data_IF_537106339229
#
_entry.id   IF_537106339229
#
_cell.length_a   1.000
_cell.length_b   1.000
_cell.length_c   1.000
_cell.angle_alpha   90.00
_cell.angle_beta   90.00
_cell.angle_gamma   90.00
#
_symmetry.space_group_name_H-M   'P 1'
#
loop_
_entity.id
_entity.type
_entity.pdbx_description
1 polymer ?
#
# COMPACT_ATOMS: atom_id res chain seq x y z
N UNK A 1 -5.10 -23.97 -9.81
CA UNK A 1 -6.36 -22.98 -9.98
C UNK A 1 -5.74 -22.37 -9.48
N UNK A 2 -5.50 -20.95 -10.28
CA UNK A 2 -5.70 -19.95 -9.68
C UNK A 2 -7.17 -19.57 -9.33
N UNK A 3 -6.95 -18.85 -8.48
CA UNK A 3 -8.51 -18.40 -7.82
C UNK A 3 -8.31 -16.78 -8.21
N UNK A 4 -8.80 -16.65 -9.08
CA UNK A 4 -8.85 -15.15 -9.45
C UNK A 4 -9.65 -14.72 -8.63
N UNK A 5 -8.83 -13.64 -7.79
CA UNK A 5 -9.31 -12.84 -7.17
C UNK A 5 -10.40 -11.66 -7.35
N UNK A 6 -11.56 -11.92 -6.93
CA UNK A 6 -12.57 -11.56 -7.32
C UNK A 6 -12.36 -9.80 -6.49
N UNK A 7 -11.75 -8.61 -6.67
CA UNK A 7 -11.67 -7.30 -5.84
C UNK A 7 -12.94 -6.46 -5.71
N UNK A 8 -13.41 -6.92 -6.25
CA UNK A 8 -15.00 -6.81 -6.22
C UNK A 8 -16.04 -6.72 -5.03
N UNK A 9 -15.20 -7.61 -3.94
CA UNK A 9 -15.85 -7.83 -2.89
C UNK A 9 -14.70 -7.13 -1.33
N UNK A 10 -15.50 -7.18 -0.69
CA UNK A 10 -14.65 -6.27 0.80
C UNK A 10 -13.74 -7.16 1.07
N UNK A 11 -13.42 -8.66 1.04
CA UNK A 11 -12.56 -9.69 1.26
C UNK A 11 -11.76 -9.68 -0.21
N UNK A 12 -11.82 -9.00 -0.92
CA UNK A 12 -11.34 -8.98 -2.29
C UNK A 12 -10.56 -7.59 -2.26
N UNK A 13 -10.95 -6.89 -2.11
CA UNK A 13 -9.96 -5.65 -1.66
C UNK A 13 -8.83 -5.27 -0.84
N UNK A 14 -9.28 -6.10 0.08
CA UNK A 14 -8.50 -6.02 1.60
C UNK A 14 -7.51 -7.40 1.33
N UNK A 15 -7.79 -8.56 0.59
CA UNK A 15 -6.61 -9.75 0.15
C UNK A 15 -5.89 -8.91 -1.10
N UNK A 16 -6.50 -7.75 -1.87
CA UNK A 16 -5.41 -7.04 -2.40
C UNK A 16 -4.22 -6.15 -2.38
N UNK A 17 -4.94 -5.22 -1.23
CA UNK A 17 -4.02 -4.48 -0.75
C UNK A 17 -2.81 -5.57 0.59
N UNK A 18 -3.28 -6.48 1.25
CA UNK A 18 -2.71 -7.55 1.42
C UNK A 18 -1.54 -7.77 0.88
N UNK A 19 -1.85 -7.99 -0.64
CA UNK A 19 -0.65 -8.45 -1.77
C UNK A 19 0.39 -7.94 -1.97
N UNK A 20 -0.21 -6.19 -1.66
CA UNK A 20 0.31 -5.28 -1.90
C UNK A 20 1.56 -4.58 -0.98
N UNK A 21 1.36 -5.06 0.03
CA UNK A 21 1.88 -5.35 1.23
C UNK A 21 2.74 -6.15 1.76
N UNK A 22 2.52 -7.64 0.94
CA UNK A 22 3.41 -8.69 0.91
C UNK A 22 4.47 -8.55 -0.43
N UNK A 23 3.67 -7.78 -1.40
CA UNK A 23 4.90 -7.16 -2.51
C UNK A 23 6.22 -6.32 -1.84
N UNK A 24 5.39 -5.64 -1.29
CA UNK A 24 6.88 -4.15 -0.76
C UNK A 24 7.93 -4.83 0.43
N UNK A 25 6.99 -6.10 0.59
CA UNK A 25 7.85 -6.46 2.32
C UNK A 25 9.08 -7.50 1.31
N UNK A 26 8.60 -8.15 0.40
CA UNK A 26 9.64 -8.88 -0.67
C UNK A 26 10.56 -8.00 -1.82
N UNK A 27 10.55 -6.55 -1.65
CA UNK A 27 11.37 -6.02 -2.53
C UNK A 27 13.38 -6.10 -1.94
N UNK A 28 14.10 -6.57 -3.34
CA UNK A 28 13.63 -6.27 -4.95
C UNK A 28 13.37 -7.11 -5.63
N UNK A 29 12.94 -8.41 -5.09
CA UNK A 29 12.36 -9.84 -5.71
C UNK A 29 11.50 -9.57 -6.17
N UNK A 30 10.41 -8.55 -5.87
CA UNK A 30 9.01 -8.08 -6.51
C UNK A 30 9.01 -7.07 -7.35
N UNK A 31 7.71 -6.30 -7.78
CA UNK A 31 7.32 -5.34 -7.78
C UNK A 31 6.41 -4.60 -7.66
N UNK A 32 6.02 -3.79 -7.76
CA UNK A 32 4.79 -2.48 -6.91
C UNK A 32 4.13 -2.51 -8.38
N UNK A 33 4.49 -2.31 -9.26
CA UNK A 33 3.88 -1.99 -10.59
C UNK A 33 2.31 -2.41 -10.88
N UNK A 34 2.24 -3.62 -10.98
CA UNK A 34 0.63 -4.38 -10.94
C UNK A 34 -0.38 -3.24 -9.66
N UNK A 35 -0.27 -2.52 -8.63
CA UNK A 35 -0.69 -2.30 -7.62
C UNK A 35 -0.68 -0.83 -8.17
N UNK A 36 0.24 0.21 -8.79
CA UNK A 36 0.21 1.54 -8.56
C UNK A 36 -0.42 2.21 -9.71
N UNK A 37 -1.00 3.00 -9.67
CA UNK A 37 -1.56 3.86 -11.03
C UNK A 37 -0.24 4.60 -11.76
N UNK A 38 -0.27 4.97 -13.13
CA UNK A 38 0.69 5.76 -13.86
C UNK A 38 0.94 7.03 -13.23
N UNK A 39 0.34 7.59 -12.52
CA UNK A 39 0.48 8.53 -11.38
C UNK A 39 -0.42 8.71 -10.28
N UNK A 40 0.33 8.80 -9.16
CA UNK A 40 -0.07 8.37 -7.64
C UNK A 40 -0.03 10.27 -6.82
N UNK A 41 -1.33 10.40 -6.22
CA UNK A 41 -1.01 11.51 -5.41
C UNK A 41 -0.71 11.43 -4.35
N UNK A 42 0.72 11.22 -3.25
CA UNK A 42 0.81 11.19 -2.29
C UNK A 42 1.17 12.05 -1.59
N UNK A 43 0.38 12.62 -0.12
CA UNK A 43 0.36 13.56 0.73
C UNK A 43 0.39 14.58 0.12
N UNK A 44 -0.64 14.90 -1.17
CA UNK A 44 -0.76 16.60 -2.24
C UNK A 44 0.48 16.52 -3.08
N UNK A 45 1.55 15.62 -2.90
CA UNK A 45 2.60 15.20 -4.03
C UNK A 45 2.02 14.63 -5.49
N UNK A 46 2.32 15.21 -6.52
CA UNK A 46 2.05 14.16 -7.74
C UNK A 46 3.50 13.53 -7.93
N UNK A 47 3.43 12.10 -8.25
CA UNK A 47 4.64 11.05 -8.39
C UNK A 47 4.19 10.25 -9.16
N UNK A 48 5.44 9.96 -10.00
CA UNK A 48 5.24 8.15 -10.76
C UNK A 48 5.67 7.42 -10.01
N UNK A 49 5.03 6.47 -10.77
CA UNK A 49 5.58 4.66 -9.87
C UNK A 49 7.14 5.14 -9.35
N UNK A 50 8.28 5.37 -10.08
CA UNK A 50 9.36 5.31 -9.56
C UNK A 50 9.60 6.02 -8.82
N UNK A 51 9.26 6.98 -8.60
CA UNK A 51 9.26 8.25 -7.85
C UNK A 51 8.70 7.86 -6.14
N UNK A 52 7.30 7.43 -6.40
CA UNK A 52 6.38 6.52 -5.29
C UNK A 52 7.00 5.34 -4.72
N UNK A 53 8.10 4.34 -5.37
CA UNK A 53 8.97 3.44 -5.06
C UNK A 53 9.92 3.77 -4.40
N UNK A 54 10.58 4.90 -4.77
CA UNK A 54 12.02 5.61 -4.12
C UNK A 54 11.39 5.76 -2.67
N UNK A 55 10.12 6.17 -2.34
CA UNK A 55 9.73 6.48 -0.99
C UNK A 55 9.82 5.16 0.42
N UNK A 56 9.69 3.88 -0.35
CA UNK A 56 9.95 2.73 -0.14
C UNK A 56 11.73 2.76 1.12
N UNK A 57 11.99 2.61 2.39
CA UNK A 57 12.85 2.62 2.44
C UNK A 57 13.79 1.14 2.37
N UNK A 58 14.79 1.31 1.97
CA UNK A 58 14.89 -0.91 1.55
C UNK A 58 15.34 -1.00 2.88
N UNK A 59 14.81 -2.68 2.84
CA UNK A 59 14.80 -3.46 4.00
C UNK A 59 14.24 -3.22 4.87
N UNK A 60 12.65 -2.78 4.65
CA UNK A 60 11.98 -2.26 5.94
C UNK A 60 10.75 -3.25 5.69
N UNK A 61 10.64 -3.78 7.11
CA UNK A 61 9.21 -4.64 7.58
C UNK A 61 7.96 -3.75 7.56
N UNK A 62 7.14 -4.40 6.61
CA UNK A 62 5.73 -3.63 7.12
C UNK A 62 5.03 -4.62 7.23
N UNK A 63 4.08 -4.72 8.81
CA UNK A 63 3.20 -5.77 9.51
C UNK A 63 1.71 -4.46 9.57
N UNK A 64 0.93 -4.88 8.72
CA UNK A 64 -0.44 -4.82 9.03
C UNK A 64 -1.10 -4.98 10.73
N UNK A 65 -1.55 -3.32 11.71
CA UNK A 65 -1.74 -4.00 12.45
C UNK A 65 -3.65 -4.19 12.53
N UNK A 66 -3.75 -3.12 12.03
CA UNK A 66 -5.42 -3.11 11.08
C UNK A 66 -5.59 -2.43 10.04
N UNK A 67 -6.60 -3.11 9.32
CA UNK A 67 -7.51 -2.95 8.12
C UNK A 67 -9.11 -2.11 8.10
N UNK A 68 -9.56 -1.44 7.45
CA UNK A 68 -10.56 -0.64 7.38
C UNK A 68 -10.50 -0.48 5.58
N UNK A 69 -11.62 -1.15 4.80
CA UNK A 69 -12.37 -1.35 3.57
C UNK A 69 -13.56 -0.50 3.31
N UNK A 70 -13.34 0.34 2.52
CA UNK A 70 -14.57 1.06 1.93
C UNK A 70 -14.85 0.65 0.83
N UNK A 71 -15.55 -0.34 0.01
CA UNK A 71 -15.89 -1.09 -1.34
C UNK A 71 -16.14 -0.02 -2.10
N UNK A 72 -17.43 0.08 -1.86
CA UNK A 72 -18.17 1.49 -2.79
C UNK A 72 -17.29 2.70 -2.95
N UNK A 73 -16.50 3.26 -2.27
CA UNK A 73 -15.82 4.23 -2.30
C UNK A 73 -13.94 3.85 -3.04
N UNK A 74 -13.87 2.64 -3.32
CA UNK A 74 -12.64 1.82 -3.66
C UNK A 74 -11.43 2.60 -2.15
N UNK A 75 -11.55 2.67 -1.42
CA UNK A 75 -10.97 3.13 -0.12
C UNK A 75 -10.36 2.05 1.15
N UNK A 76 -9.17 2.41 1.46
CA UNK A 76 -8.50 1.18 2.21
C UNK A 76 -8.04 2.59 3.60
N UNK A 77 -8.15 2.45 4.51
CA UNK A 77 -7.07 2.83 5.79
C UNK A 77 -6.63 1.68 6.68
N UNK A 78 -5.60 1.70 6.53
CA UNK A 78 -4.77 0.71 7.28
C UNK A 78 -3.60 1.62 8.90
N UNK A 79 -3.47 0.94 9.82
CA UNK A 79 -2.35 0.78 10.79
C UNK A 79 -1.47 0.02 10.34
N UNK A 80 -0.26 0.88 10.34
CA UNK A 80 1.13 -0.56 10.29
C UNK A 80 1.96 0.18 11.21
N UNK A 81 2.94 -0.92 11.82
CA UNK A 81 3.62 -1.13 12.18
C UNK A 81 5.08 -1.33 11.76
N UNK A 82 6.11 -0.87 11.36
CA UNK A 82 7.28 -0.57 10.07
C UNK A 82 8.63 -0.40 10.89
N UNK A 83 9.22 -1.28 10.65
CA UNK A 83 10.72 -2.09 11.22
C UNK A 83 11.31 -1.70 9.80
N UNK A 84 11.91 -0.20 9.88
CA UNK A 84 12.63 0.50 9.00
C UNK A 84 14.03 -0.43 8.83
N UNK A 85 14.62 -0.38 7.68
CA UNK A 85 16.12 -0.99 7.17
C UNK A 85 17.37 -0.98 8.24
N UNK A 86 16.53 0.41 9.18
CA UNK A 86 18.25 0.46 9.71
C UNK A 86 17.54 0.52 11.34
N UNK A 87 16.55 -0.45 11.46
CA UNK A 87 16.13 -1.07 12.42
C UNK A 87 15.42 -0.07 13.48
N UNK A 88 14.98 1.13 13.02
CA UNK A 88 13.95 2.35 14.12
C UNK A 88 12.53 1.70 13.59
N UNK A 89 11.62 1.56 14.51
CA UNK A 89 10.46 1.47 14.39
C UNK A 89 9.32 2.57 14.60
N UNK A 90 8.41 2.75 13.60
CA UNK A 90 7.74 3.65 13.52
C UNK A 90 6.17 3.12 13.15
N UNK A 91 4.92 3.84 13.68
CA UNK A 91 3.75 3.48 13.32
C UNK A 91 3.53 4.22 12.13
N UNK A 92 2.47 4.13 10.96
CA UNK A 92 1.94 4.23 9.84
C UNK A 92 0.78 4.70 10.24
N UNK A 93 -0.49 5.41 9.98
CA UNK A 93 -1.43 5.54 9.64
C UNK A 93 -2.12 6.17 8.22
N UNK A 94 -2.24 5.43 6.82
CA UNK A 94 -2.30 5.28 5.91
C UNK A 94 -3.75 5.30 5.49
N UNK A 95 -3.68 6.23 4.01
CA UNK A 95 -5.33 5.70 3.40
C UNK A 95 -4.93 5.76 2.00
N UNK A 96 -5.41 5.00 1.58
CA UNK A 96 -5.55 5.05 -0.12
C UNK A 96 -6.96 4.80 -0.86
N UNK A 97 -6.76 5.03 -2.17
CA UNK A 97 -7.58 5.53 -2.93
C UNK A 97 -7.51 4.51 -4.14
N UNK A 98 -8.31 3.80 -4.85
CA UNK A 98 -7.81 2.99 -5.70
C UNK A 98 -8.82 3.72 -6.84
N UNK A 99 -8.04 3.71 -8.50
CA UNK A 99 -8.92 3.82 -9.54
C UNK A 99 -9.67 2.86 -10.16
N UNK A 100 -9.82 2.91 -11.29
CA UNK A 100 -11.61 1.80 -11.55
C UNK A 100 -10.39 0.68 -12.23
N UNK A 101 -9.01 0.82 -12.52
CA UNK A 101 -8.26 -0.56 -12.41
C UNK A 101 -8.00 -1.08 -10.97
N UNK A 102 -8.37 -0.96 -9.95
CA UNK A 102 -8.12 -1.03 -8.64
C UNK A 102 -6.19 -0.55 -8.47
N UNK A 103 -6.03 0.28 -9.07
CA UNK A 103 -4.87 0.57 -8.37
C UNK A 103 -4.87 1.99 -7.99
N UNK A 104 -3.70 2.22 -7.26
CA UNK A 104 -3.67 2.87 -6.13
C UNK A 104 -3.30 4.57 -6.78
N UNK A 105 -4.00 5.22 -6.87
CA UNK A 105 -4.06 6.59 -7.35
C UNK A 105 -3.92 7.84 -6.79
N UNK A 106 -4.15 7.35 -4.80
CA UNK A 106 -3.95 8.62 -4.14
C UNK A 106 -3.35 7.44 -2.78
N UNK A 107 -2.91 8.57 -1.85
CA UNK A 107 -2.75 7.95 -0.57
C UNK A 107 -2.13 9.61 0.22
N UNK A 108 -2.45 8.92 0.97
CA UNK A 108 -2.24 9.83 2.33
C UNK A 108 -1.98 9.56 3.48
N UNK A 109 -0.62 9.50 4.16
CA UNK A 109 -0.55 8.77 5.09
C UNK A 109 0.57 10.13 5.81
N UNK A 110 0.43 9.55 7.60
CA UNK A 110 0.82 10.13 8.64
C UNK A 110 2.05 9.13 9.68
N UNK A 111 3.36 9.69 10.02
CA UNK A 111 4.23 8.48 10.49
C UNK A 111 4.25 9.02 12.10
N UNK A 112 4.46 8.09 12.62
CA UNK A 112 4.60 8.21 14.17
C UNK A 112 5.70 7.53 14.70
N UNK A 113 6.75 8.24 14.57
CA UNK A 113 8.68 7.95 15.87
C UNK A 113 7.83 7.96 17.45
N UNK A 114 8.60 6.21 17.34
CA UNK A 114 8.50 5.43 18.60
C UNK A 114 9.70 5.99 19.78
#
# INVERSE_FOLDING_TARGET
>A
MSTELNINTLSGLENHYRSYIKAINSLPSSTLDPYLAETINHNDKQLSKLEYHDLIIPKSIFKILDIVTDLEKRKISARLDITLGNGKKVKENVFYQFNEGWEIERVWSMVEFL
#
